data_IF_459114456125
#
_entry.id   IF_459114456125
#
_cell.length_a   1.000
_cell.length_b   1.000
_cell.length_c   1.000
_cell.angle_alpha   90.00
_cell.angle_beta   90.00
_cell.angle_gamma   90.00
#
_symmetry.space_group_name_H-M   'P 1'
#
loop_
_entity.id
_entity.type
_entity.pdbx_description
1 polymer ?
#
# COMPACT_ATOMS: atom_id res chain seq x y z
N UNK A 1 7.57 -10.20 4.45
CA UNK A 1 7.99 -11.27 5.41
C UNK A 1 6.43 -11.72 5.41
N UNK A 2 5.30 -11.28 6.08
CA UNK A 2 3.99 -11.44 6.10
C UNK A 2 2.79 -11.91 5.37
N UNK A 3 3.41 -11.33 3.38
CA UNK A 3 2.99 -11.36 2.57
C UNK A 3 2.28 -13.09 2.42
N UNK A 4 1.47 -13.12 2.12
CA UNK A 4 0.33 -15.02 1.68
C UNK A 4 1.04 -15.39 0.45
N UNK A 5 0.78 -14.23 -0.15
CA UNK A 5 1.50 -14.49 -1.89
C UNK A 5 2.81 -15.04 -1.97
N UNK A 6 3.78 -15.16 -1.06
CA UNK A 6 5.05 -15.84 -0.59
C UNK A 6 6.47 -14.53 -1.27
N UNK A 7 7.86 -15.24 -1.70
CA UNK A 7 8.76 -14.34 -2.12
C UNK A 7 7.78 -13.91 -3.96
N UNK A 8 8.46 -12.93 -4.02
CA UNK A 8 8.85 -11.96 -5.35
C UNK A 8 10.25 -12.23 -5.85
N UNK A 9 9.51 -13.17 -7.27
CA UNK A 9 10.75 -13.94 -8.19
C UNK A 9 11.24 -13.26 -8.73
N UNK A 10 11.37 -11.72 -8.92
CA UNK A 10 11.63 -10.59 -9.77
C UNK A 10 11.85 -9.50 -8.18
N UNK A 11 12.86 -8.87 -8.08
CA UNK A 11 12.80 -7.74 -7.13
C UNK A 11 13.88 -6.67 -8.19
N UNK A 12 13.35 -5.59 -8.33
CA UNK A 12 13.65 -4.37 -9.28
C UNK A 12 12.41 -3.18 -8.77
N UNK A 13 13.20 -1.99 -9.36
CA UNK A 13 12.68 -1.08 -8.98
C UNK A 13 12.19 -0.19 -10.42
N UNK A 14 12.78 -0.93 -11.51
CA UNK A 14 12.23 -0.44 -13.22
C UNK A 14 11.29 -1.24 -13.34
N UNK A 15 10.05 -0.77 -14.21
CA UNK A 15 9.07 -1.25 -14.96
C UNK A 15 9.10 -2.59 -15.56
N UNK A 16 8.12 -3.43 -14.81
CA UNK A 16 8.06 -4.86 -15.56
C UNK A 16 7.08 -4.94 -16.55
N UNK A 17 6.99 -5.18 -17.95
CA UNK A 17 6.12 -5.81 -18.75
C UNK A 17 6.28 -7.40 -18.93
N UNK A 18 4.97 -7.90 -17.93
CA UNK A 18 4.94 -9.68 -18.04
C UNK A 18 4.10 -9.85 -19.17
N UNK A 19 3.86 -9.24 -19.44
CA UNK A 19 2.65 -9.05 -20.66
C UNK A 19 0.92 -8.98 -20.64
N UNK A 20 0.88 -8.81 -19.07
CA UNK A 20 -0.09 -9.30 -18.17
C UNK A 20 -0.45 -7.86 -16.46
N UNK A 21 -1.38 -7.70 -16.84
CA UNK A 21 -2.59 -7.82 -17.37
C UNK A 21 -2.32 -6.07 -18.26
N UNK A 22 -2.69 -6.87 -19.75
CA UNK A 22 -3.30 -5.97 -20.70
C UNK A 22 -4.79 -4.74 -20.49
N UNK A 23 -4.41 -3.51 -20.91
CA UNK A 23 -6.03 -3.35 -21.05
C UNK A 23 -6.98 -3.89 -21.33
N UNK A 24 -6.74 -4.71 -22.24
CA UNK A 24 -8.01 -5.79 -22.91
C UNK A 24 -8.73 -6.69 -22.35
N UNK A 25 -7.44 -7.16 -21.21
CA UNK A 25 -7.71 -8.09 -20.49
C UNK A 25 -8.77 -7.45 -19.11
N UNK A 26 -8.25 -6.26 -18.66
CA UNK A 26 -8.91 -5.62 -17.59
C UNK A 26 -9.94 -5.33 -18.07
N UNK A 27 -9.92 -4.40 -19.37
CA UNK A 27 -11.45 -4.38 -20.16
C UNK A 27 -12.52 -5.61 -19.63
N UNK A 28 -12.08 -6.46 -20.49
CA UNK A 28 -13.40 -7.88 -20.58
C UNK A 28 -13.46 -7.94 -19.06
N UNK A 29 -12.46 -8.11 -18.16
CA UNK A 29 -12.79 -8.56 -16.80
C UNK A 29 -13.62 -7.40 -15.96
N UNK A 30 -13.42 -6.37 -15.96
CA UNK A 30 -14.68 -5.19 -15.65
C UNK A 30 -15.90 -5.39 -16.46
N UNK A 31 -16.01 -5.55 -17.76
CA UNK A 31 -17.05 -5.82 -18.43
C UNK A 31 -17.91 -6.77 -17.80
N UNK A 32 -17.63 -8.04 -17.16
CA UNK A 32 -17.86 -9.37 -17.04
C UNK A 32 -18.30 -9.01 -15.12
N UNK A 33 -17.83 -8.07 -14.25
CA UNK A 33 -17.51 -7.47 -13.04
C UNK A 33 -18.81 -6.78 -12.88
N UNK A 34 -18.45 -6.06 -13.70
CA UNK A 34 -19.92 -5.13 -13.61
C UNK A 34 -21.06 -5.04 -14.11
N UNK A 35 -21.40 -6.06 -14.83
CA UNK A 35 -22.56 -6.60 -15.54
C UNK A 35 -23.45 -6.96 -14.72
N UNK A 36 -23.04 -7.07 -13.27
CA UNK A 36 -24.17 -8.31 -12.45
C UNK A 36 -24.16 -6.98 -10.94
N UNK A 37 -23.66 -6.20 -10.89
CA UNK A 37 -23.38 -5.55 -9.54
C UNK A 37 -23.78 -3.74 -9.67
N UNK A 38 -25.07 -3.25 -9.83
CA UNK A 38 -25.21 -1.87 -9.61
C UNK A 38 -24.73 -1.32 -7.85
N UNK A 39 -24.43 -1.66 -6.85
CA UNK A 39 -23.77 -1.21 -5.98
C UNK A 39 -22.20 -1.46 -5.47
N UNK A 40 -21.24 -1.69 -6.53
CA UNK A 40 -20.17 -1.33 -6.83
C UNK A 40 -19.71 0.61 -6.66
N UNK A 41 -19.08 0.46 -5.51
CA UNK A 41 -18.76 1.88 -4.86
C UNK A 41 -17.43 1.77 -5.17
N UNK A 42 -16.36 1.21 -5.24
CA UNK A 42 -14.94 1.57 -5.20
C UNK A 42 -13.98 0.05 -6.33
N UNK A 43 -13.21 0.67 -7.28
CA UNK A 43 -12.48 -0.06 -7.92
C UNK A 43 -11.04 -0.03 -7.44
N UNK A 44 -10.79 -1.02 -7.17
CA UNK A 44 -9.42 -0.86 -6.02
C UNK A 44 -8.06 -1.96 -7.10
N UNK A 45 -6.95 -1.05 -6.87
CA UNK A 45 -5.67 -1.89 -7.95
C UNK A 45 -4.76 -2.85 -6.74
N UNK A 46 -5.42 -3.44 -6.35
CA UNK A 46 -4.32 -4.60 -5.33
C UNK A 46 -4.15 -5.67 -5.34
N UNK A 47 -3.95 -6.22 -6.76
CA UNK A 47 -3.10 -7.16 -7.23
C UNK A 47 -2.17 -8.04 -7.14
N UNK A 48 -1.97 -9.39 -7.40
CA UNK A 48 -0.47 -9.16 -7.72
C UNK A 48 0.66 -8.60 -7.89
N UNK A 49 2.03 -8.42 -7.30
CA UNK A 49 2.75 -7.74 -7.77
C UNK A 49 2.53 -6.22 -7.19
N UNK A 50 3.88 -5.42 -7.06
CA UNK A 50 3.75 -3.43 -7.26
C UNK A 50 3.17 -2.75 -8.34
N UNK A 51 1.84 -2.49 -8.24
CA UNK A 51 0.99 -1.67 -9.53
C UNK A 51 2.06 -0.88 -10.48
N UNK A 52 2.45 -0.35 -9.08
CA UNK A 52 3.45 1.23 -10.14
C UNK A 52 4.64 0.71 -10.75
N UNK A 53 4.87 -0.81 -10.55
CA UNK A 53 6.55 -0.99 -11.44
C UNK A 53 5.60 -1.74 -13.07
N UNK A 54 3.98 -2.00 -13.38
CA UNK A 54 3.33 -2.24 -14.05
C UNK A 54 3.79 -0.98 -15.36
N UNK A 55 4.42 -1.20 -16.70
CA UNK A 55 4.53 -0.33 -17.17
C UNK A 55 3.40 0.20 -18.04
N UNK A 56 1.88 0.27 -18.21
CA UNK A 56 0.60 0.62 -18.32
C UNK A 56 -0.05 1.42 -17.24
N UNK A 57 0.23 0.88 -15.75
CA UNK A 57 -1.25 1.34 -15.05
C UNK A 57 -1.55 2.89 -15.42
N UNK A 58 -0.95 4.04 -15.71
CA UNK A 58 -2.10 4.67 -15.74
C UNK A 58 -2.78 4.25 -16.93
N UNK A 59 -2.73 4.05 -18.18
CA UNK A 59 -3.69 3.18 -19.29
C UNK A 59 -4.45 2.15 -18.30
N UNK A 60 -4.11 1.15 -17.71
CA UNK A 60 -4.62 0.16 -16.82
C UNK A 60 -5.98 1.23 -16.52
N UNK A 61 -5.75 2.10 -15.23
CA UNK A 61 -6.13 3.10 -14.46
C UNK A 61 -7.22 4.13 -15.58
N UNK A 62 -7.17 4.44 -16.77
CA UNK A 62 -8.00 5.13 -17.82
C UNK A 62 -8.94 4.00 -18.11
N UNK A 63 -8.70 3.14 -18.42
CA UNK A 63 -9.78 2.24 -18.41
C UNK A 63 -10.29 1.62 -17.34
N UNK A 64 -10.09 1.79 -16.65
CA UNK A 64 -11.01 1.00 -15.32
C UNK A 64 -11.94 2.33 -15.50
N UNK A 65 -11.71 3.63 -15.20
CA UNK A 65 -12.74 4.73 -15.19
C UNK A 65 -13.31 4.70 -16.36
N UNK A 66 -12.92 4.52 -17.74
CA UNK A 66 -13.99 4.47 -18.51
C UNK A 66 -15.09 3.06 -18.97
N UNK A 67 -14.85 2.05 -18.52
CA UNK A 67 -15.76 0.62 -17.68
C UNK A 67 -16.51 1.31 -16.85
N UNK A 68 -16.67 1.84 -16.02
CA UNK A 68 -17.22 2.22 -14.88
C UNK A 68 -18.14 3.84 -15.13
N UNK A 69 -17.68 4.51 -16.30
CA UNK A 69 -18.50 5.74 -16.53
C UNK A 69 -19.30 4.99 -17.87
N UNK A 70 -18.98 4.41 -18.89
CA UNK A 70 -19.98 3.66 -19.77
C UNK A 70 -21.07 2.99 -18.79
N UNK A 71 -20.96 2.67 -17.66
CA UNK A 71 -22.31 1.90 -17.28
C UNK A 71 -23.03 2.53 -16.16
N UNK A 72 -22.39 4.01 -16.09
CA UNK A 72 -23.38 4.71 -15.04
C UNK A 72 -23.00 3.99 -13.61
N UNK A 73 -21.80 3.95 -13.59
CA UNK A 73 -21.21 2.87 -11.66
C UNK A 73 -20.54 4.21 -11.42
N UNK A 74 -20.99 5.16 -10.49
CA UNK A 74 -20.07 6.30 -9.44
C UNK A 74 -19.14 5.53 -8.69
N UNK A 75 -17.99 4.96 -9.58
CA UNK A 75 -16.86 4.46 -8.01
C UNK A 75 -16.24 5.13 -8.06
N UNK A 76 -15.24 5.04 -6.90
CA UNK A 76 -14.41 5.31 -6.94
C UNK A 76 -12.91 4.59 -7.17
N UNK A 77 -11.80 5.16 -7.65
CA UNK A 77 -10.80 4.53 -7.61
C UNK A 77 -9.52 4.21 -6.67
N UNK A 78 -8.69 3.05 -6.56
CA UNK A 78 -7.93 3.14 -5.49
C UNK A 78 -6.96 2.62 -5.75
N UNK A 79 -5.90 2.42 -4.96
CA UNK A 79 -4.49 1.64 -5.77
C UNK A 79 -3.61 1.75 -4.15
N UNK A 80 -3.41 0.31 -4.05
CA UNK A 80 -2.62 -0.05 -3.20
C UNK A 80 -0.77 -0.58 -3.86
N UNK A 81 -0.31 0.44 -2.67
CA UNK A 81 1.69 0.41 -3.44
C UNK A 81 2.05 0.43 -2.11
N UNK A 82 3.05 -0.46 -2.49
CA UNK A 82 4.65 -1.20 -1.24
C UNK A 82 5.23 0.63 -1.09
N UNK A 83 4.96 1.69 -1.53
CA UNK A 83 5.91 2.69 -2.42
C UNK A 83 7.30 3.10 -2.87
N UNK A 84 7.75 1.74 -3.03
CA UNK A 84 9.22 1.66 -3.64
C UNK A 84 9.79 2.59 -4.33
N UNK A 85 8.58 2.90 -5.05
CA UNK A 85 8.27 3.64 -6.53
C UNK A 85 8.08 5.25 -6.06
N UNK A 86 7.27 5.70 -4.80
CA UNK A 86 6.85 6.79 -5.00
C UNK A 86 7.49 8.00 -5.38
N UNK A 87 9.11 8.21 -5.05
CA UNK A 87 9.94 8.88 -5.69
C UNK A 87 10.02 9.17 -7.60
N UNK A 88 9.55 8.18 -8.19
CA UNK A 88 9.66 7.86 -9.40
C UNK A 88 8.64 8.96 -10.46
N UNK A 89 9.08 9.82 -10.85
CA UNK A 89 7.99 10.19 -12.07
C UNK A 89 7.17 9.77 -12.37
N UNK A 90 7.09 8.58 -13.14
CA UNK A 90 6.64 7.56 -13.88
C UNK A 90 5.25 7.39 -13.33
N UNK A 91 5.28 6.76 -11.77
CA UNK A 91 4.61 6.45 -10.42
C UNK A 91 3.48 7.40 -10.24
N UNK A 92 4.76 8.59 -9.99
CA UNK A 92 3.84 9.90 -9.33
C UNK A 92 2.32 10.42 -10.25
N UNK A 93 2.87 10.32 -12.07
CA UNK A 93 2.15 10.59 -13.20
C UNK A 93 0.53 9.49 -12.75
N UNK A 94 0.82 8.66 -12.49
CA UNK A 94 -0.02 7.11 -13.11
C UNK A 94 -1.31 7.22 -11.62
N UNK A 95 -0.62 7.44 -10.39
CA UNK A 95 -1.38 7.63 -9.34
C UNK A 95 -2.44 8.35 -9.28
N UNK A 96 -1.54 9.76 -9.94
CA UNK A 96 -2.89 11.29 -10.07
C UNK A 96 -4.21 10.63 -10.66
N UNK A 97 -4.20 9.61 -11.65
CA UNK A 97 -5.44 8.62 -11.77
C UNK A 97 -6.24 8.06 -10.78
N UNK A 98 -5.84 8.15 -9.57
CA UNK A 98 -6.76 7.05 -8.80
C UNK A 98 -6.86 8.71 -7.73
N UNK A 99 -8.86 8.19 -7.04
CA UNK A 99 -8.62 8.88 -5.98
C UNK A 99 -8.51 8.89 -4.87
N UNK A 100 -8.09 7.30 -4.34
CA UNK A 100 -7.94 6.77 -3.00
C UNK A 100 -5.93 6.25 -3.45
N UNK A 101 -5.65 6.62 -2.42
CA UNK A 101 -3.50 6.09 -2.78
C UNK A 101 -3.39 4.98 -0.75
N UNK A 102 -3.65 4.03 -0.77
CA UNK A 102 -2.99 3.36 -0.09
C UNK A 102 -1.16 2.95 -0.17
N UNK A 103 -0.45 3.50 0.75
CA UNK A 103 0.78 3.45 0.77
C UNK A 103 1.73 2.64 2.02
N UNK A 104 2.21 1.82 1.58
CA UNK A 104 2.79 1.03 3.05
C UNK A 104 3.91 1.77 3.46
N UNK A 105 4.08 1.86 5.13
CA UNK A 105 5.00 1.89 5.41
C UNK A 105 5.15 1.59 6.96
N UNK A 106 6.06 0.24 7.15
CA UNK A 106 5.57 -0.60 7.95
C UNK A 106 6.40 -0.02 9.59
N UNK A 107 7.32 0.44 9.24
CA UNK A 107 8.35 0.86 10.08
C UNK A 107 9.20 2.19 9.55
N UNK A 108 9.30 2.73 10.59
CA UNK A 108 10.67 3.55 10.34
C UNK A 108 12.27 3.36 11.09
N UNK A 109 12.44 1.95 11.19
CA UNK A 109 14.08 1.64 11.60
C UNK A 109 14.24 0.82 10.33
N UNK A 110 15.36 1.22 10.13
CA UNK A 110 16.11 0.52 8.51
C UNK A 110 16.52 -1.13 8.91
N UNK A 111 16.82 -1.31 9.98
CA UNK A 111 17.11 -2.61 10.10
C UNK A 111 15.72 -3.33 10.41
N UNK A 112 14.61 -3.01 10.71
CA UNK A 112 13.27 -3.50 10.49
C UNK A 112 12.65 -3.57 9.25
N UNK A 113 12.93 -2.50 8.42
CA UNK A 113 12.36 -2.41 7.15
C UNK A 113 13.59 -3.63 5.96
N UNK A 114 14.74 -3.28 6.02
CA UNK A 114 15.24 -4.61 5.51
C UNK A 114 14.42 -6.05 6.09
N UNK A 115 14.22 -6.07 7.36
CA UNK A 115 13.94 -7.86 7.58
C UNK A 115 12.54 -8.12 7.45
N UNK A 116 11.82 -7.20 7.48
CA UNK A 116 10.20 -7.49 7.56
C UNK A 116 9.81 -6.98 5.76
N UNK A 117 10.76 -6.14 5.46
CA UNK A 117 9.74 -5.79 3.72
C UNK A 117 10.76 -6.28 2.82
N UNK A 118 12.29 -6.89 3.39
CA UNK A 118 12.71 -6.79 2.46
C UNK A 118 13.29 -6.62 1.06
N UNK A 119 12.93 -5.37 0.80
CA UNK A 119 13.36 -4.57 -0.40
C UNK A 119 14.13 -5.34 -1.27
N UNK A 120 14.24 -4.87 -2.60
CA UNK A 120 15.37 -4.76 -3.71
C UNK A 120 16.67 -4.67 -2.97
N UNK A 121 17.76 -4.42 -3.49
CA UNK A 121 18.80 -4.20 -2.94
C UNK A 121 19.60 -2.82 -3.56
N UNK A 122 20.09 -2.45 -2.55
CA UNK A 122 19.97 -0.44 -2.36
C UNK A 122 18.53 0.31 -2.25
N UNK A 123 17.60 -0.11 -1.89
CA UNK A 123 16.54 0.29 -1.49
C UNK A 123 17.15 0.85 -0.11
N UNK A 124 17.11 2.15 0.15
CA UNK A 124 17.05 2.19 1.62
C UNK A 124 15.66 2.46 2.29
N UNK A 125 14.88 3.04 3.34
CA UNK A 125 13.75 3.23 4.19
C UNK A 125 13.58 4.84 3.58
N UNK A 126 14.87 5.56 3.86
CA UNK A 126 14.92 7.02 3.78
C UNK A 126 14.34 7.46 2.33
N UNK A 127 14.78 6.78 1.40
CA UNK A 127 13.92 7.12 -0.07
C UNK A 127 12.87 6.64 -0.04
N UNK A 128 12.20 6.05 0.37
CA UNK A 128 10.90 5.38 0.27
C UNK A 128 10.04 6.53 1.51
N UNK A 129 10.41 6.78 2.41
CA UNK A 129 9.64 7.88 3.33
C UNK A 129 9.68 9.33 2.66
N UNK A 130 10.71 9.57 1.80
CA UNK A 130 11.34 11.18 0.79
C UNK A 130 10.15 10.77 -0.19
N UNK A 131 9.86 9.77 -0.57
CA UNK A 131 9.13 9.62 -2.44
C UNK A 131 7.50 9.58 -1.71
N UNK A 132 7.17 9.13 -0.35
CA UNK A 132 5.73 9.60 -0.03
C UNK A 132 5.66 10.64 0.49
N UNK A 133 7.05 11.68 0.97
CA UNK A 133 6.54 13.00 1.11
C UNK A 133 6.20 13.61 -0.36
N UNK A 134 7.39 13.38 -0.92
CA UNK A 134 7.18 14.22 -2.81
C UNK A 134 5.73 13.65 -2.91
N UNK A 135 5.43 12.45 -2.97
CA UNK A 135 4.09 12.38 -3.51
C UNK A 135 3.04 12.92 -3.05
N UNK A 136 2.71 13.18 -1.96
CA UNK A 136 1.91 13.81 -0.96
C UNK A 136 1.93 15.72 -1.29
N UNK A 137 2.83 16.11 -1.55
CA UNK A 137 2.66 17.64 -2.50
C UNK A 137 2.88 17.62 -3.45
N UNK A 138 2.16 16.60 -4.41
CA UNK A 138 1.86 16.31 -5.38
C UNK A 138 0.80 15.83 -5.86
N UNK A 139 0.50 15.49 -4.91
CA UNK A 139 -1.30 13.93 -4.90
C UNK A 139 -2.36 15.04 -4.22
N UNK A 140 -3.39 15.05 -4.70
CA UNK A 140 -4.32 16.01 -4.43
C UNK A 140 -5.85 15.01 -4.15
N UNK A 141 -5.56 13.53 -4.16
CA UNK A 141 -6.57 12.45 -3.47
C UNK A 141 -6.38 12.46 -1.95
N UNK A 142 -7.05 11.45 -1.79
CA UNK A 142 -6.88 10.66 -0.17
C UNK A 142 -5.36 10.16 -0.13
N UNK A 143 -4.69 10.08 0.57
CA UNK A 143 -3.31 9.45 0.90
C UNK A 143 -3.81 8.89 2.31
N UNK A 144 -3.77 7.70 2.67
CA UNK A 144 -3.44 6.85 3.58
C UNK A 144 -2.39 6.18 3.64
N UNK A 145 -1.53 5.87 4.95
CA UNK A 145 -0.51 5.21 5.02
C UNK A 145 -0.85 3.86 5.55
N UNK A 146 -0.28 3.38 5.14
CA UNK A 146 -0.89 1.48 6.11
C UNK A 146 0.55 0.57 6.44
N UNK A 147 0.51 0.70 7.34
CA UNK A 147 1.17 -0.27 8.54
C UNK A 147 0.49 -1.43 8.90
N UNK A 148 1.42 -2.62 8.57
CA UNK A 148 1.64 -4.04 8.66
C UNK A 148 2.18 -4.33 9.88
N UNK A 149 1.36 -4.47 11.22
CA UNK A 149 2.27 -4.88 12.64
C UNK A 149 2.20 -6.22 12.42
N UNK A 150 3.51 -6.49 12.89
CA UNK A 150 3.93 -8.44 13.05
C UNK A 150 4.88 -8.48 13.73
N UNK A 151 4.77 -9.50 14.93
CA UNK A 151 5.85 -10.21 15.13
C UNK A 151 6.70 -11.43 14.34
N UNK A 152 7.61 -11.37 14.33
CA UNK A 152 8.37 -12.52 13.23
C UNK A 152 9.84 -13.15 14.17
N UNK A 153 9.91 -13.89 14.83
CA UNK A 153 10.75 -14.46 15.61
C UNK A 153 10.99 -13.48 16.99
N UNK A 154 12.18 -13.17 17.04
CA UNK A 154 12.49 -12.25 18.03
C UNK A 154 12.31 -10.53 17.51
N UNK A 155 11.88 -10.38 16.31
CA UNK A 155 11.62 -8.80 15.61
C UNK A 155 10.29 -8.66 16.03
N UNK A 156 10.09 -7.50 16.65
CA UNK A 156 8.80 -7.15 16.07
C UNK A 156 8.52 -5.43 15.87
N UNK A 157 7.71 -5.27 15.35
CA UNK A 157 7.28 -3.54 14.63
C UNK A 157 6.19 -3.33 16.00
N UNK A 158 6.24 -3.48 16.96
CA UNK A 158 4.72 -2.75 17.54
C UNK A 158 4.88 -2.53 18.74
N UNK A 159 6.59 -1.78 18.76
CA UNK A 159 6.69 -1.48 20.31
C UNK A 159 5.64 0.14 19.99
N UNK A 160 6.04 0.79 21.45
CA UNK A 160 5.94 2.02 21.46
C UNK A 160 6.90 2.88 21.13
N UNK A 161 8.16 2.54 21.35
CA UNK A 161 9.13 3.34 20.53
C UNK A 161 9.18 3.46 18.82
N UNK A 162 8.83 2.61 18.26
CA UNK A 162 8.07 1.63 16.73
C UNK A 162 7.29 3.22 16.48
N UNK A 163 6.16 3.38 17.20
CA UNK A 163 5.10 4.31 17.51
C UNK A 163 5.30 5.34 17.04
N UNK A 164 6.25 5.70 17.83
CA UNK A 164 6.82 7.33 18.12
C UNK A 164 7.66 7.64 16.84
N UNK A 165 8.92 6.69 16.63
CA UNK A 165 9.56 7.15 15.34
C UNK A 165 8.88 6.87 13.76
N UNK A 166 7.68 6.36 14.37
CA UNK A 166 6.56 6.44 12.96
C UNK A 166 5.63 7.24 13.06
N UNK A 167 5.50 8.07 13.94
CA UNK A 167 4.86 9.04 14.19
C UNK A 167 5.51 10.37 13.66
N UNK A 168 7.08 10.77 14.00
CA UNK A 168 7.88 11.56 13.65
C UNK A 168 8.06 11.51 11.91
N UNK A 169 7.83 9.95 11.06
CA UNK A 169 8.50 10.19 10.11
C UNK A 169 6.75 10.58 9.31
N UNK A 170 5.79 9.87 10.09
CA UNK A 170 4.33 10.28 8.87
C UNK A 170 3.89 11.81 9.76
N UNK A 171 4.52 12.92 10.53
CA UNK A 171 4.03 14.14 10.61
C UNK A 171 5.08 15.02 9.36
N UNK A 172 6.19 14.07 8.76
CA UNK A 172 6.60 15.21 7.78
C UNK A 172 5.84 14.50 6.33
N UNK A 173 4.95 13.04 6.38
CA UNK A 173 4.81 12.87 5.20
C UNK A 173 3.03 13.69 5.09
N UNK A 174 2.41 13.63 6.40
CA UNK A 174 1.14 14.52 5.88
C UNK A 174 -0.04 13.64 5.26
N UNK A 175 0.23 12.20 5.66
CA UNK A 175 -1.21 11.14 5.37
C UNK A 175 -2.76 12.46 5.56
N UNK A 176 -3.62 11.47 5.16
CA UNK A 176 -5.15 11.83 6.00
C UNK A 176 -5.40 11.13 6.46
N UNK A 177 -4.47 9.96 6.54
CA UNK A 177 -5.40 8.60 7.34
C UNK A 177 -4.33 7.71 7.58
N UNK A 178 -3.69 6.74 8.55
CA UNK A 178 -3.43 6.32 9.20
C UNK A 178 -3.88 4.43 9.53
N UNK A 179 -3.51 3.40 8.80
CA UNK A 179 -4.16 2.12 8.53
C UNK A 179 -3.54 0.81 9.15
N UNK A 180 -3.78 0.97 10.93
CA UNK A 180 -2.80 -0.21 11.09
C UNK A 180 -3.64 -1.35 11.08
N UNK A 181 -2.61 -2.02 10.62
CA UNK A 181 -2.81 -3.70 10.21
C UNK A 181 -2.59 -4.65 11.42
N UNK A 182 -2.77 -5.97 10.67
CA UNK A 182 -1.83 -7.22 11.65
C UNK A 182 -2.47 -8.24 10.48
N UNK A 183 -1.39 -9.18 10.13
CA UNK A 183 -1.68 -10.42 9.51
C UNK A 183 -3.43 -11.31 9.72
N UNK A 184 -3.84 -11.15 9.15
CA UNK A 184 -5.71 -12.14 8.69
C UNK A 184 -5.30 -12.88 7.91
N UNK A 185 -4.54 -12.84 6.81
CA UNK A 185 -4.23 -14.25 6.01
C UNK A 185 -3.23 -14.99 6.84
N UNK A 186 -2.99 -16.23 6.84
CA UNK A 186 -2.42 -17.40 6.95
C UNK A 186 -0.35 -16.26 6.06
N UNK A 187 0.57 -15.71 6.91
CA UNK A 187 1.99 -15.59 6.15
C UNK A 187 2.12 -16.48 5.52
N UNK A 188 2.99 -17.04 4.31
CA UNK A 188 3.81 -17.61 3.32
C UNK A 188 4.79 -17.85 4.49
N UNK A 189 5.26 -17.23 5.58
CA UNK A 189 6.31 -18.10 6.52
C UNK A 189 5.83 -18.32 7.71
N UNK A 190 5.62 -19.27 8.46
CA UNK A 190 5.14 -19.93 9.33
C UNK A 190 5.94 -19.23 10.74
N UNK A 191 7.22 -18.12 10.76
CA UNK A 191 7.53 -17.42 11.27
C UNK A 191 7.20 -16.31 12.42
N UNK A 192 5.70 -15.94 10.98
CA UNK A 192 4.82 -14.68 11.35
C UNK A 192 3.38 -14.67 12.27
N UNK A 193 3.80 -14.01 13.42
CA UNK A 193 2.32 -13.87 13.50
C UNK A 193 1.93 -12.67 13.74
N UNK A 194 0.66 -12.08 14.41
CA UNK A 194 0.19 -11.06 15.45
C UNK A 194 0.21 -10.77 16.24
N UNK A 195 0.76 -9.39 16.55
CA UNK A 195 1.43 -8.96 17.95
C UNK A 195 0.21 -8.90 18.69
N UNK A 196 0.53 -9.25 20.41
CA UNK A 196 -0.25 -9.48 21.56
C UNK A 196 -1.53 -8.20 21.16
N UNK A 197 -2.86 -8.29 21.03
CA UNK A 197 -3.73 -7.15 20.97
C UNK A 197 -3.49 -5.82 21.56
N UNK A 198 -2.96 -5.79 23.03
CA UNK A 198 -2.87 -4.97 24.00
C UNK A 198 -1.68 -4.02 23.18
N UNK A 199 -0.81 -4.60 22.55
CA UNK A 199 0.66 -3.87 22.29
C UNK A 199 0.05 -2.92 20.99
N UNK A 200 -0.63 -3.65 19.86
CA UNK A 200 -1.61 -3.35 18.89
C UNK A 200 -2.20 -2.29 19.20
N UNK A 201 -3.08 -2.46 20.20
CA UNK A 201 -4.12 -1.18 20.29
C UNK A 201 -2.84 -0.15 21.10
N UNK A 202 -1.72 -0.34 21.86
CA UNK A 202 -1.22 0.73 22.40
C UNK A 202 -0.42 0.79 21.23
N UNK A 203 0.33 0.57 20.25
CA UNK A 203 0.40 1.23 19.49
C UNK A 203 -0.35 2.28 18.51
N UNK A 204 -1.29 1.78 18.18
CA UNK A 204 -2.66 2.77 17.47
C UNK A 204 -3.06 3.99 18.32
N UNK A 205 -3.48 3.85 19.46
CA UNK A 205 -3.42 4.88 20.46
C UNK A 205 -2.09 6.10 20.65
N UNK A 206 -1.04 5.90 20.32
CA UNK A 206 0.20 6.67 20.36
C UNK A 206 0.53 7.40 19.31
N UNK A 207 -0.40 7.06 18.26
CA UNK A 207 -0.44 7.34 16.86
C UNK A 207 -1.35 8.73 16.97
N UNK A 208 -2.84 8.58 17.53
CA UNK A 208 -4.19 8.66 17.83
C UNK A 208 -3.62 9.88 18.50
N UNK A 209 -2.85 9.88 19.56
CA UNK A 209 -1.95 10.84 20.29
C UNK A 209 -0.82 11.67 19.81
N UNK A 210 -0.26 11.54 18.88
CA UNK A 210 0.48 12.46 17.67
C UNK A 210 -0.81 13.06 16.62
N UNK A 211 -1.92 13.01 16.88
CA UNK A 211 -2.72 13.53 16.33
C UNK A 211 -3.04 13.08 14.91
N UNK A 212 -2.92 11.74 14.52
CA UNK A 212 -3.54 10.98 12.96
C UNK A 212 -4.59 10.55 13.26
N UNK A 213 -5.23 10.35 12.43
CA UNK A 213 -6.79 9.89 12.09
C UNK A 213 -6.38 8.25 12.07
N UNK A 214 -6.45 7.44 12.75
CA UNK A 214 -5.79 5.97 12.77
C UNK A 214 -7.30 5.19 12.83
N UNK A 215 -7.38 4.43 11.62
CA UNK A 215 -7.93 3.18 11.72
C UNK A 215 -7.12 1.88 11.96
N UNK A 216 -7.83 1.04 12.64
CA UNK A 216 -7.87 -0.22 12.87
C UNK A 216 -8.10 -1.81 12.70
N UNK A 217 -7.24 -2.47 12.14
CA UNK A 217 -7.51 -3.87 11.53
C UNK A 217 -7.12 -5.31 12.31
N UNK A 218 -7.65 -5.53 13.21
CA UNK A 218 -6.44 -6.40 13.90
C UNK A 218 -7.35 -7.95 13.40
N UNK A 219 -8.55 -8.26 12.70
CA UNK A 219 -9.09 -8.75 13.08
C UNK A 219 -8.40 -10.10 11.95
#
# INVERSE_FOLDING_TARGET
>A
VYCFRGPTAVKTLHPVDLGYPTPRDLERALELALSDSADVRSIDFSGNGEPTLHPRLAELARVARAAAASRGVPASFGVFTNSSTLGERRALEALQLFDHVEAKLDTADPAKFRALNRPVAGLELERVVEGLRRFRKAYGGTLAVQVMLVDSGPLSNASLEDARALADALSGIEPDEVHVYTVYRPPWTGAVSKPERGRFEAFARELERAGFRVRTYYE
#
